data_IF_544192855206
#
_entry.id   IF_544192855206
#
_cell.length_a   1.000
_cell.length_b   1.000
_cell.length_c   1.000
_cell.angle_alpha   90.00
_cell.angle_beta   90.00
_cell.angle_gamma   90.00
#
_symmetry.space_group_name_H-M   'P 1'
#
loop_
_entity.id
_entity.type
_entity.pdbx_description
1 polymer ?
#
# COMPACT_ATOMS: atom_id res chain seq x y z
N UNK A 1 15.30 -7.08 -9.01
CA UNK A 1 14.09 -5.93 -8.81
C UNK A 1 13.68 -6.55 -6.91
N UNK A 2 13.96 -8.23 -6.71
CA UNK A 2 13.25 -8.31 -5.57
C UNK A 2 14.28 -7.73 -4.17
N UNK A 3 15.46 -7.44 -4.27
CA UNK A 3 16.34 -7.09 -2.89
C UNK A 3 15.85 -5.20 -2.59
N UNK A 4 15.24 -4.99 -4.16
CA UNK A 4 15.12 -3.57 -3.49
C UNK A 4 13.37 -3.47 -2.87
N UNK A 5 12.91 -4.05 -3.69
CA UNK A 5 11.44 -4.34 -2.79
C UNK A 5 11.13 -4.83 -1.41
N UNK A 6 11.81 -5.58 -0.70
CA UNK A 6 12.29 -6.35 0.68
C UNK A 6 12.72 -5.30 1.16
N UNK A 7 14.07 -4.31 0.90
CA UNK A 7 14.50 -3.54 1.61
C UNK A 7 13.83 -2.19 1.68
N UNK A 8 12.58 -1.56 0.86
CA UNK A 8 11.41 -0.69 1.25
C UNK A 8 10.91 -1.29 2.14
N UNK A 9 9.81 -2.46 2.07
CA UNK A 9 9.17 -3.04 3.47
C UNK A 9 9.75 -2.88 4.54
N UNK A 10 11.18 -3.72 5.30
CA UNK A 10 11.51 -3.36 6.29
C UNK A 10 12.07 -2.16 6.20
N UNK A 11 12.85 -0.68 5.90
CA UNK A 11 13.04 0.61 6.26
C UNK A 11 11.52 0.57 6.30
N UNK A 12 10.33 0.94 5.88
CA UNK A 12 8.64 1.19 6.13
C UNK A 12 8.96 0.66 8.19
N UNK A 13 9.25 -0.86 8.04
CA UNK A 13 8.92 -1.26 9.11
C UNK A 13 9.98 -0.56 10.60
N UNK A 14 11.05 -0.34 9.91
CA UNK A 14 12.23 0.54 11.06
C UNK A 14 11.38 1.92 11.51
N UNK A 15 10.91 2.71 10.46
CA UNK A 15 10.29 4.07 10.45
C UNK A 15 9.06 4.23 11.29
N UNK A 16 8.32 2.78 11.09
CA UNK A 16 7.21 2.56 11.72
C UNK A 16 7.41 2.61 13.22
N UNK A 17 8.40 1.48 13.60
CA UNK A 17 9.27 1.35 14.75
C UNK A 17 9.29 2.19 15.98
N UNK A 18 10.04 3.53 14.89
CA UNK A 18 10.69 4.71 15.52
C UNK A 18 9.27 5.40 15.73
N UNK A 19 8.24 6.11 14.83
CA UNK A 19 7.34 6.26 14.50
C UNK A 19 6.38 6.21 16.02
N UNK A 20 6.11 4.60 15.89
CA UNK A 20 5.71 4.40 17.07
C UNK A 20 6.02 4.44 18.56
N UNK A 21 7.24 4.42 18.39
CA UNK A 21 7.84 4.23 19.94
C UNK A 21 7.63 5.54 20.34
N UNK A 22 8.18 6.87 19.46
CA UNK A 22 7.78 8.47 19.81
C UNK A 22 6.35 9.06 19.84
N UNK A 23 5.51 8.17 19.39
CA UNK A 23 4.22 8.65 20.07
C UNK A 23 3.56 8.10 21.27
N UNK A 24 4.28 6.61 21.76
CA UNK A 24 3.77 6.31 22.71
C UNK A 24 4.78 7.41 23.96
N UNK A 25 5.79 7.62 23.40
CA UNK A 25 6.74 8.42 24.51
C UNK A 25 6.15 9.48 24.70
N UNK A 26 5.61 10.50 23.68
CA UNK A 26 4.79 11.67 23.54
C UNK A 26 3.15 11.97 24.52
N UNK A 27 2.35 10.55 24.20
CA UNK A 27 1.62 10.43 24.72
C UNK A 27 1.53 10.18 26.34
N UNK A 28 3.00 9.40 26.62
CA UNK A 28 3.67 9.00 28.34
C UNK A 28 3.85 10.22 28.65
N UNK A 29 4.50 11.42 27.94
CA UNK A 29 5.16 12.49 28.67
C UNK A 29 3.66 13.35 28.85
N UNK A 30 2.60 13.50 27.66
CA UNK A 30 1.90 14.39 27.45
C UNK A 30 0.67 13.80 29.08
N UNK A 31 -0.10 12.75 29.25
CA UNK A 31 -0.68 12.40 30.25
C UNK A 31 0.15 12.61 31.80
N UNK A 32 1.02 12.53 31.55
CA UNK A 32 1.81 11.87 33.10
C UNK A 32 2.51 13.91 33.62
N UNK A 33 3.19 14.31 32.43
CA UNK A 33 3.33 15.80 33.14
C UNK A 33 2.62 16.68 32.89
N UNK A 34 1.83 16.62 31.74
CA UNK A 34 0.63 17.58 30.51
C UNK A 34 -0.69 17.73 31.78
N UNK A 35 -1.33 16.85 31.70
CA UNK A 35 -2.62 16.73 31.93
C UNK A 35 -2.30 16.23 33.75
N UNK A 36 -1.10 15.65 33.90
CA UNK A 36 -0.99 15.29 35.45
C UNK A 36 -2.26 13.74 35.62
N UNK A 37 -2.98 13.44 34.66
CA UNK A 37 -3.93 12.21 34.72
C UNK A 37 -3.42 10.80 34.47
N UNK A 38 -2.62 10.02 34.75
CA UNK A 38 -2.21 8.91 34.91
C UNK A 38 -3.31 7.75 34.44
N UNK A 39 -4.75 8.21 34.72
CA UNK A 39 -5.47 7.37 34.90
C UNK A 39 -6.54 7.60 33.77
N UNK A 40 -6.22 8.92 32.83
CA UNK A 40 -7.31 9.43 31.90
C UNK A 40 -7.70 7.92 31.46
N UNK A 41 -8.70 8.15 30.73
CA UNK A 41 -9.80 6.74 29.87
C UNK A 41 -8.82 6.71 28.52
N UNK A 42 -8.54 7.69 27.83
CA UNK A 42 -8.29 7.79 26.17
C UNK A 42 -6.94 6.98 26.21
N UNK A 43 -5.78 7.50 27.92
CA UNK A 43 -4.86 7.41 27.60
C UNK A 43 -4.25 5.68 27.90
N UNK A 44 -5.38 4.69 28.70
CA UNK A 44 -5.36 3.50 29.03
C UNK A 44 -5.97 2.86 27.79
N UNK A 45 -7.09 3.62 27.25
CA UNK A 45 -7.01 2.74 26.04
C UNK A 45 -6.28 3.02 24.62
N UNK A 46 -5.36 3.95 24.28
CA UNK A 46 -4.24 3.93 23.41
C UNK A 46 -3.15 2.94 24.37
N UNK A 47 -3.39 2.35 25.45
CA UNK A 47 -2.27 1.69 25.91
C UNK A 47 -1.11 2.43 26.55
N UNK A 48 -1.13 3.50 27.10
CA UNK A 48 0.04 4.28 27.93
C UNK A 48 0.48 3.91 28.71
N UNK A 49 -0.30 3.07 29.58
CA UNK A 49 0.05 1.87 30.69
C UNK A 49 1.09 0.92 30.07
N UNK A 50 2.35 0.72 30.64
CA UNK A 50 3.32 -0.02 30.67
C UNK A 50 3.05 -0.98 31.45
N UNK A 51 3.39 -2.32 31.39
CA UNK A 51 3.26 -3.01 30.53
C UNK A 51 2.12 -3.50 29.67
N UNK A 52 0.43 -3.20 30.46
CA UNK A 52 -0.73 -3.46 30.06
C UNK A 52 -0.86 -3.05 28.74
N UNK A 53 -0.53 -1.93 28.10
CA UNK A 53 -0.58 -1.63 26.92
C UNK A 53 0.04 -2.19 25.56
N UNK A 54 0.96 -3.41 26.20
CA UNK A 54 1.95 -3.84 24.78
C UNK A 54 1.36 -4.61 23.90
N UNK A 55 0.04 -4.87 23.95
CA UNK A 55 -0.87 -5.34 22.65
C UNK A 55 -1.37 -4.12 21.85
N UNK A 56 -1.32 -2.70 22.83
CA UNK A 56 -2.06 -1.68 21.75
C UNK A 56 -0.91 -1.27 20.91
N UNK A 57 0.50 -1.63 21.76
CA UNK A 57 1.62 -0.95 21.22
C UNK A 57 1.93 -1.71 19.81
N UNK A 58 2.03 -3.02 19.79
CA UNK A 58 1.67 -4.14 18.87
C UNK A 58 0.87 -3.76 17.82
N UNK A 59 -0.31 -3.50 18.04
CA UNK A 59 -1.39 -3.21 17.09
C UNK A 59 -1.26 -1.53 16.17
N UNK A 60 -0.90 -0.46 17.49
CA UNK A 60 -0.66 0.58 16.51
C UNK A 60 0.78 0.39 15.79
N UNK A 61 1.89 -0.71 15.93
CA UNK A 61 2.98 -0.45 15.29
C UNK A 61 3.03 -1.61 13.61
N UNK A 62 1.65 -2.50 13.98
CA UNK A 62 1.30 -3.09 12.79
C UNK A 62 0.62 -2.47 11.57
N UNK A 63 -0.54 -1.13 12.26
CA UNK A 63 -1.34 -0.14 11.45
C UNK A 63 -0.06 0.78 11.01
N UNK A 64 0.68 1.21 11.58
CA UNK A 64 2.02 2.78 11.14
C UNK A 64 2.65 1.64 10.29
N UNK A 65 3.39 0.71 10.32
CA UNK A 65 3.86 -0.10 9.31
C UNK A 65 3.51 -0.16 8.02
N UNK A 66 2.07 -0.68 8.01
CA UNK A 66 0.81 -0.65 6.99
C UNK A 66 0.79 0.13 6.08
N UNK A 67 0.18 1.68 6.97
CA UNK A 67 0.34 3.30 6.41
C UNK A 67 1.75 3.76 5.69
N UNK A 68 3.02 3.18 6.25
CA UNK A 68 3.57 3.55 5.71
C UNK A 68 3.92 3.15 4.79
N UNK A 69 4.04 1.64 4.54
CA UNK A 69 3.66 0.85 2.86
C UNK A 69 3.19 1.35 1.74
N UNK A 70 1.69 1.77 2.39
CA UNK A 70 0.55 2.64 1.52
C UNK A 70 0.99 3.83 0.99
N UNK A 71 1.51 4.74 2.19
CA UNK A 71 2.12 6.10 1.52
C UNK A 71 3.33 5.94 0.46
N UNK A 72 4.18 5.04 0.75
CA UNK A 72 4.76 5.23 -0.06
C UNK A 72 4.22 4.26 -1.82
N UNK A 73 3.58 3.46 -1.57
CA UNK A 73 2.73 3.57 -2.80
C UNK A 73 1.81 4.39 -3.45
N UNK A 74 0.79 5.30 -2.70
CA UNK A 74 0.79 6.44 -3.16
C UNK A 74 1.01 7.45 -3.39
N UNK A 75 2.45 7.66 -3.39
CA UNK A 75 3.60 8.31 -3.68
C UNK A 75 4.07 7.92 -5.15
N UNK A 76 4.59 6.41 -5.27
CA UNK A 76 4.28 6.10 -6.61
C UNK A 76 3.66 6.23 -7.55
N UNK A 77 2.49 6.33 -7.52
CA UNK A 77 1.45 6.46 -8.40
C UNK A 77 1.19 7.81 -8.60
N UNK A 78 1.21 8.76 -7.91
CA UNK A 78 1.50 10.26 -8.39
C UNK A 78 2.60 10.66 -9.50
N UNK A 79 3.73 9.94 -8.98
CA UNK A 79 4.58 9.97 -9.98
C UNK A 79 4.25 9.10 -11.21
N UNK A 80 3.85 8.19 -11.12
CA UNK A 80 3.35 7.21 -12.76
C UNK A 80 1.97 7.91 -13.31
N UNK A 81 1.36 8.43 -12.53
CA UNK A 81 0.24 9.53 -12.89
C UNK A 81 1.28 10.87 -13.95
N UNK A 82 1.86 11.39 -13.40
CA UNK A 82 2.88 12.54 -13.92
C UNK A 82 3.64 11.70 -14.87
N UNK A 83 3.87 10.76 -15.30
CA UNK A 83 4.92 10.31 -16.34
C UNK A 83 3.48 9.77 -17.55
N UNK A 84 2.20 9.46 -17.53
CA UNK A 84 1.26 9.29 -18.01
C UNK A 84 0.74 10.73 -18.90
N UNK A 85 0.66 12.04 -17.98
CA UNK A 85 0.91 13.03 -18.39
C UNK A 85 1.67 13.91 -19.60
N UNK A 86 2.71 12.58 -19.61
CA UNK A 86 3.97 13.30 -20.94
C UNK A 86 3.09 13.02 -21.76
N UNK A 87 3.38 14.47 -23.19
CA UNK A 87 2.76 13.86 -24.49
C UNK A 87 3.54 12.94 -25.02
N UNK A 88 3.72 11.62 -24.85
CA UNK A 88 4.74 10.77 -25.97
C UNK A 88 3.80 10.36 -27.03
N UNK A 89 2.56 10.44 -27.27
CA UNK A 89 1.99 9.92 -27.90
C UNK A 89 0.86 11.16 -28.70
N UNK A 90 0.67 10.77 -29.61
CA UNK A 90 -0.52 11.59 -30.22
C UNK A 90 -2.25 11.62 -30.17
N UNK A 91 -2.24 13.01 -29.59
CA UNK A 91 -3.83 12.81 -29.61
C UNK A 91 -4.48 12.86 -30.77
N UNK A 92 -3.64 13.17 -31.49
CA UNK A 92 -4.83 13.54 -33.32
C UNK A 92 -5.38 12.65 -33.89
N UNK A 93 -6.81 12.75 -33.95
CA UNK A 93 -7.09 11.39 -34.64
C UNK A 93 -7.02 11.14 -35.46
N UNK A 94 -6.19 11.77 -36.44
CA UNK A 94 -6.00 12.24 -37.93
C UNK A 94 -3.98 11.42 -38.16
N UNK A 95 -3.64 11.77 -37.39
CA UNK A 95 -2.05 11.42 -37.20
C UNK A 95 -2.07 9.74 -36.70
N UNK A 96 -1.01 9.18 -37.97
CA UNK A 96 -0.88 7.80 -38.31
C UNK A 96 0.80 7.50 -38.21
N UNK A 97 0.94 6.69 -37.08
CA UNK A 97 2.71 6.46 -37.23
C UNK A 97 3.68 5.64 -37.83
N UNK A 98 3.84 5.98 -38.56
CA UNK A 98 5.24 5.55 -39.19
C UNK A 98 6.01 4.48 -38.79
N UNK A 99 7.03 3.32 -39.04
CA UNK A 99 7.92 2.61 -38.46
C UNK A 99 9.20 3.22 -38.10
N UNK A 100 9.58 4.14 -38.75
CA UNK A 100 10.35 5.20 -38.36
C UNK A 100 10.48 5.69 -37.40
N UNK A 101 8.76 6.63 -37.22
CA UNK A 101 9.03 7.33 -35.97
C UNK A 101 8.34 6.46 -34.84
N UNK A 102 8.04 5.72 -34.78
CA UNK A 102 7.84 4.11 -34.14
C UNK A 102 9.74 4.09 -33.25
N UNK A 103 10.23 3.76 -34.01
CA UNK A 103 11.88 3.63 -33.66
C UNK A 103 12.87 4.58 -33.04
N UNK A 104 12.33 5.73 -33.61
CA UNK A 104 12.83 7.12 -32.74
C UNK A 104 11.96 7.28 -31.38
N UNK A 105 10.63 7.13 -31.60
CA UNK A 105 10.27 7.35 -30.25
C UNK A 105 10.18 6.08 -29.23
N UNK A 106 11.24 4.79 -29.88
CA UNK A 106 11.83 4.06 -28.80
C UNK A 106 13.02 4.23 -28.30
N UNK A 107 13.77 5.11 -29.09
CA UNK A 107 15.02 5.39 -29.14
C UNK A 107 15.06 6.87 -27.66
N UNK A 108 13.94 7.78 -27.55
CA UNK A 108 13.37 8.81 -26.80
C UNK A 108 13.48 8.13 -25.64
N UNK A 109 12.49 7.11 -25.69
CA UNK A 109 11.85 5.81 -24.37
C UNK A 109 13.27 4.97 -23.57
N UNK A 110 14.36 4.99 -24.29
CA UNK A 110 15.33 4.02 -24.09
C UNK A 110 16.05 5.40 -23.48
N UNK A 111 16.23 6.74 -23.61
CA UNK A 111 17.27 7.61 -22.73
C UNK A 111 17.05 7.67 -21.53
N UNK A 112 18.08 8.16 -20.85
CA UNK A 112 17.99 8.22 -19.28
C UNK A 112 16.94 9.87 -18.64
N UNK A 113 15.58 9.04 -19.01
CA UNK A 113 14.54 10.02 -18.83
C UNK A 113 13.92 9.62 -17.30
N UNK A 114 13.45 10.73 -16.60
CA UNK A 114 13.11 10.61 -14.78
C UNK A 114 12.00 9.70 -15.30
N UNK A 115 11.23 9.03 -15.84
CA UNK A 115 10.34 8.17 -15.96
C UNK A 115 10.81 7.00 -16.70
N UNK A 116 11.19 6.46 -17.01
CA UNK A 116 12.08 5.23 -17.60
C UNK A 116 11.54 3.68 -17.44
N UNK A 117 11.09 3.94 -15.51
CA UNK A 117 10.56 2.82 -14.57
C UNK A 117 8.94 2.98 -14.85
N UNK A 118 8.41 3.96 -15.56
CA UNK A 118 7.02 3.78 -15.37
C UNK A 118 6.45 3.11 -16.35
N UNK A 119 5.41 2.46 -16.30
CA UNK A 119 4.18 1.38 -16.51
C UNK A 119 4.08 2.10 -17.77
N UNK A 120 4.46 2.78 -17.97
CA UNK A 120 3.59 3.85 -19.31
C UNK A 120 4.84 3.67 -20.25
N UNK A 121 6.04 4.17 -19.88
CA UNK A 121 7.29 4.11 -20.61
C UNK A 121 7.61 2.80 -20.91
N UNK A 122 7.73 1.56 -20.17
CA UNK A 122 8.12 0.22 -19.70
C UNK A 122 7.21 -0.13 -20.81
N UNK A 123 5.88 -0.25 -20.77
CA UNK A 123 5.10 -0.84 -21.78
C UNK A 123 4.82 -0.28 -22.94
N UNK A 124 4.99 0.97 -23.15
CA UNK A 124 5.47 1.79 -24.92
C UNK A 124 6.30 1.17 -25.34
N UNK A 125 7.80 0.91 -24.74
CA UNK A 125 8.93 0.55 -24.93
C UNK A 125 9.15 -0.88 -25.61
N UNK A 126 8.24 -1.29 -24.48
CA UNK A 126 8.16 -2.66 -25.24
C UNK A 126 7.05 -3.22 -26.16
N UNK A 127 6.54 -2.18 -26.50
CA UNK A 127 5.56 -2.15 -27.59
C UNK A 127 6.05 -1.93 -29.07
N UNK A 128 7.01 -0.98 -28.96
CA UNK A 128 7.84 -0.11 -29.94
C UNK A 128 8.77 -1.03 -30.34
N UNK A 129 9.58 -1.95 -29.65
CA UNK A 129 10.65 -2.93 -29.56
C UNK A 129 10.31 -4.30 -30.02
N UNK A 130 8.63 -4.65 -29.84
CA UNK A 130 7.86 -5.54 -30.51
C UNK A 130 7.42 -5.45 -32.03
N UNK A 131 6.70 -4.25 -31.81
CA UNK A 131 6.61 -3.74 -33.04
C UNK A 131 7.67 -3.77 -34.55
N UNK A 132 8.73 -3.33 -34.20
CA UNK A 132 10.23 -2.64 -34.81
C UNK A 132 10.56 -4.15 -35.51
N UNK A 133 10.00 -5.81 -34.71
CA UNK A 133 10.48 -6.92 -34.75
C UNK A 133 9.64 -7.62 -35.93
N UNK A 134 8.50 -7.63 -35.72
CA UNK A 134 7.05 -8.07 -36.31
C UNK A 134 6.35 -7.07 -37.33
N UNK A 135 6.66 -5.64 -37.39
CA UNK A 135 5.93 -5.35 -38.27
C UNK A 135 4.30 -5.33 -38.04
N UNK A 136 3.94 -5.66 -37.37
CA UNK A 136 2.09 -6.40 -37.13
C UNK A 136 1.93 -5.78 -35.93
N UNK A 137 0.79 -4.73 -36.46
CA UNK A 137 -0.06 -4.37 -35.38
C UNK A 137 -1.16 -5.17 -34.50
N UNK A 138 -1.00 -6.36 -35.01
CA UNK A 138 -1.66 -7.15 -33.73
C UNK A 138 -0.97 -8.02 -32.82
N UNK A 139 0.43 -7.87 -33.40
CA UNK A 139 1.02 -8.85 -32.43
C UNK A 139 1.53 -7.63 -31.01
N UNK A 140 1.51 -6.23 -31.79
CA UNK A 140 1.69 -5.21 -30.66
C UNK A 140 0.89 -5.27 -29.70
N UNK A 141 -0.73 -4.85 -30.48
CA UNK A 141 -1.28 -5.29 -29.67
C UNK A 141 -1.53 -6.23 -28.16
N UNK A 142 -1.44 -7.98 -28.93
CA UNK A 142 -1.27 -8.81 -27.58
C UNK A 142 -0.16 -8.68 -26.78
N UNK A 143 0.72 -7.67 -27.61
CA UNK A 143 2.26 -7.93 -26.24
C UNK A 143 2.10 -6.60 -25.26
N UNK A 144 0.99 -5.39 -25.40
CA UNK A 144 0.43 -4.90 -24.55
C UNK A 144 -0.46 -5.28 -23.84
N UNK A 145 -1.56 -5.96 -24.14
CA UNK A 145 -2.07 -6.99 -23.17
C UNK A 145 -1.62 -7.54 -22.55
N UNK A 146 -0.14 -8.53 -22.78
CA UNK A 146 0.59 -9.32 -21.76
C UNK A 146 1.41 -8.53 -20.97
N UNK A 147 1.48 -7.25 -21.19
CA UNK A 147 2.53 -6.69 -20.51
C UNK A 147 1.45 -5.93 -19.22
N UNK A 148 0.24 -5.04 -19.58
CA UNK A 148 -0.65 -4.92 -18.47
C UNK A 148 -1.12 -5.77 -17.62
N UNK A 149 -1.04 -7.08 -18.13
CA UNK A 149 -1.38 -7.94 -17.09
C UNK A 149 -0.63 -8.41 -16.16
N UNK A 150 0.43 -8.39 -17.00
CA UNK A 150 1.70 -8.51 -15.92
C UNK A 150 1.98 -7.88 -14.82
N UNK A 151 2.16 -6.62 -15.03
CA UNK A 151 1.33 -5.14 -14.60
C UNK A 151 0.63 -5.58 -13.27
N UNK A 152 -0.71 -5.96 -13.57
CA UNK A 152 -1.73 -5.80 -12.90
C UNK A 152 -1.13 -7.35 -11.76
N UNK A 153 -0.49 -7.99 -12.25
CA UNK A 153 0.13 -9.79 -11.23
C UNK A 153 0.79 -8.58 -10.32
N UNK A 154 1.74 -7.73 -10.89
CA UNK A 154 2.96 -7.59 -9.74
C UNK A 154 2.32 -6.49 -8.86
N UNK A 155 1.28 -5.46 -9.12
CA UNK A 155 0.58 -4.83 -8.06
C UNK A 155 0.22 -5.72 -7.52
N UNK A 156 -1.26 -6.73 -7.49
CA UNK A 156 -1.29 -7.77 -6.51
C UNK A 156 -0.65 -8.11 -5.81
N UNK A 157 0.30 -8.59 -5.86
CA UNK A 157 1.74 -9.20 -5.07
C UNK A 157 2.00 -8.20 -4.37
N UNK A 158 2.27 -7.17 -4.52
CA UNK A 158 2.76 -5.75 -3.88
C UNK A 158 1.74 -5.44 -2.85
N UNK A 159 0.33 -5.95 -2.81
CA UNK A 159 -0.36 -5.75 -1.54
C UNK A 159 -0.32 -7.11 -0.46
N UNK A 160 0.40 -7.86 -0.48
CA UNK A 160 0.16 -9.25 0.08
C UNK A 160 0.58 -9.27 1.49
N UNK A 161 1.81 -8.30 1.84
CA UNK A 161 2.36 -8.05 3.02
C UNK A 161 1.09 -6.76 3.27
N UNK A 162 0.73 -5.97 3.04
CA UNK A 162 -0.26 -5.03 3.38
C UNK A 162 -1.48 -5.73 4.08
N UNK A 163 -1.64 -6.92 3.28
CA UNK A 163 -3.48 -7.65 3.31
C UNK A 163 -3.13 -9.01 4.42
N UNK A 164 -1.59 -8.68 4.84
CA UNK A 164 -1.31 -10.13 5.93
C UNK A 164 -1.55 -9.17 7.02
N UNK A 165 -0.63 -8.06 7.35
CA UNK A 165 -0.83 -6.80 8.44
C UNK A 165 -2.55 -6.26 8.96
N UNK A 166 -3.22 -6.03 7.61
CA UNK A 166 -4.88 -5.91 7.90
C UNK A 166 -5.35 -6.62 8.56
N UNK A 167 -5.03 -8.31 8.19
CA UNK A 167 -5.50 -9.64 8.70
C UNK A 167 -5.07 -9.47 10.33
N UNK A 168 -3.67 -9.32 10.29
CA UNK A 168 -3.02 -9.80 11.68
C UNK A 168 -3.55 -8.92 13.10
N UNK A 169 -3.97 -7.66 12.25
CA UNK A 169 -4.12 -6.34 13.66
C UNK A 169 -5.54 -6.41 13.74
N UNK A 170 -6.75 -7.73 13.86
CA UNK A 170 -8.09 -7.95 14.21
C UNK A 170 -7.39 -8.97 15.40
N UNK A 171 -6.54 -10.30 14.70
CA UNK A 171 -6.06 -11.42 15.69
C UNK A 171 -5.02 -10.84 16.79
N UNK A 172 -4.34 -9.81 16.81
CA UNK A 172 -3.66 -9.16 17.90
C UNK A 172 -4.50 -8.44 18.61
N UNK A 173 -5.89 -7.94 18.76
CA UNK A 173 -6.78 -7.19 19.22
C UNK A 173 -7.41 -8.43 20.32
N UNK A 174 -8.00 -9.28 19.34
CA UNK A 174 -8.58 -10.39 20.05
C UNK A 174 -7.67 -11.04 20.65
N UNK A 175 -6.20 -11.38 20.87
CA UNK A 175 -4.91 -12.20 21.63
C UNK A 175 -5.17 -11.07 22.89
N UNK A 176 -5.18 -10.15 22.73
CA UNK A 176 -5.24 -9.11 23.61
C UNK A 176 -6.30 -9.36 24.98
N UNK A 177 -7.49 -9.18 23.89
CA UNK A 177 -8.66 -9.60 24.68
C UNK A 177 -8.52 -11.43 25.40
N UNK A 178 -8.00 -12.16 24.93
CA UNK A 178 -7.88 -13.54 25.68
C UNK A 178 -7.34 -13.80 26.43
N UNK A 179 -5.90 -12.22 26.36
CA UNK A 179 -5.35 -12.53 27.76
C UNK A 179 -5.63 -11.45 29.04
N UNK A 180 -6.30 -10.22 28.40
CA UNK A 180 -7.44 -9.89 29.41
C UNK A 180 -8.40 -10.53 30.24
N UNK A 181 -8.92 -11.59 29.94
CA UNK A 181 -10.12 -12.00 29.87
C UNK A 181 -9.65 -13.50 30.91
N UNK A 182 -8.90 -13.68 30.53
CA UNK A 182 -7.88 -15.02 30.88
C UNK A 182 -7.29 -14.66 32.39
N UNK A 183 -6.35 -13.32 32.22
CA UNK A 183 -6.14 -13.00 33.63
C UNK A 183 -7.33 -12.53 35.06
N UNK A 184 -8.62 -12.24 34.44
CA UNK A 184 -9.55 -11.33 34.56
C UNK A 184 -10.28 -12.62 35.84
N UNK A 185 -10.18 -13.69 35.11
CA UNK A 185 -10.89 -15.46 35.57
C UNK A 185 -9.73 -15.94 36.35
N UNK A 186 -8.59 -15.33 36.48
CA UNK A 186 -7.69 -15.95 37.39
C UNK A 186 -8.04 -15.03 38.83
N UNK A 187 -8.32 -14.23 38.74
CA UNK A 187 -8.46 -12.96 39.92
C UNK A 187 -9.97 -13.50 40.62
N UNK A 188 -10.97 -14.39 40.10
CA UNK A 188 -12.03 -14.59 40.08
C UNK A 188 -12.12 -14.70 42.03
N UNK A 189 -11.68 -15.37 42.90
CA UNK A 189 -11.71 -15.87 44.15
C UNK A 189 -11.45 -14.09 45.19
N UNK A 190 -10.50 -13.12 44.47
CA UNK A 190 -10.84 -11.70 44.85
C UNK A 190 -11.91 -11.24 45.08
N UNK A 191 -12.49 -11.56 43.66
CA UNK A 191 -13.88 -10.74 43.56
C UNK A 191 -15.22 -10.99 44.21
N UNK A 192 -14.87 -12.69 44.62
CA UNK A 192 -16.03 -13.31 45.54
C UNK A 192 -15.32 -12.73 47.22
N UNK A 193 -14.37 -12.40 47.05
CA UNK A 193 -14.50 -11.74 48.47
C UNK A 193 -14.31 -9.83 48.43
N UNK A 194 -15.30 -10.14 47.86
CA UNK A 194 -15.88 -8.42 47.63
C UNK A 194 -15.01 -7.52 46.78
N UNK A 195 -13.72 -7.44 46.39
CA UNK A 195 -12.51 -6.96 45.73
C UNK A 195 -12.67 -6.91 44.60
N UNK A 196 -13.57 -6.51 43.63
CA UNK A 196 -13.94 -6.37 42.14
C UNK A 196 -12.38 -6.10 41.11
N UNK A 197 -12.11 -5.26 41.34
CA UNK A 197 -11.10 -3.69 40.69
C UNK A 197 -10.13 -4.34 40.10
N UNK A 198 -9.50 -5.52 40.52
CA UNK A 198 -8.92 -6.62 39.47
C UNK A 198 -9.49 -6.85 38.29
N UNK A 199 -10.68 -7.92 38.46
CA UNK A 199 -11.56 -8.15 37.48
C UNK A 199 -12.20 -6.91 36.46
N UNK A 200 -12.35 -6.05 36.94
CA UNK A 200 -13.08 -5.14 35.93
C UNK A 200 -11.91 -4.21 35.61
N UNK A 201 -10.21 -3.81 36.01
CA UNK A 201 -9.57 -3.23 35.49
C UNK A 201 -8.84 -4.39 34.05
N UNK A 202 -8.73 -5.53 34.86
CA UNK A 202 -8.15 -6.19 33.54
C UNK A 202 -9.29 -6.28 32.26
N UNK A 203 -10.49 -6.73 32.64
CA UNK A 203 -11.75 -6.73 31.27
C UNK A 203 -11.74 -5.62 31.27
N UNK A 204 -11.61 -4.18 31.33
CA UNK A 204 -11.51 -3.24 30.14
C UNK A 204 -10.65 -3.20 29.67
N UNK A 205 -9.23 -3.36 29.91
CA UNK A 205 -7.98 -3.72 28.93
C UNK A 205 -8.32 -4.13 28.09
N UNK A 206 -8.96 -5.93 28.65
CA UNK A 206 -9.23 -6.25 27.17
C UNK A 206 -10.27 -6.28 26.34
N UNK A 207 -10.83 -5.30 26.92
CA UNK A 207 -12.15 -4.34 25.75
C UNK A 207 -11.30 -3.41 25.02
N UNK A 208 -10.17 -2.68 25.85
CA UNK A 208 -9.64 -1.39 24.56
C UNK A 208 -9.10 -2.23 23.61
N UNK A 209 -8.15 -3.93 23.84
CA UNK A 209 -7.59 -3.92 23.06
C UNK A 209 -8.31 -4.28 21.41
N UNK A 210 -9.33 -4.86 22.05
CA UNK A 210 -10.38 -4.69 21.09
C UNK A 210 -10.79 -4.19 20.33
N UNK A 211 -11.50 -3.47 20.87
CA UNK A 211 -11.92 -1.79 20.01
C UNK A 211 -10.67 -1.06 19.59
N UNK A 212 -9.48 -0.92 20.31
CA UNK A 212 -8.65 0.02 19.27
C UNK A 212 -8.07 -0.66 17.94
N UNK A 213 -7.99 -2.14 18.28
CA UNK A 213 -7.27 -2.66 16.84
C UNK A 213 -9.29 -2.86 15.33
N UNK A 214 -9.74 -2.78 15.85
CA UNK A 214 -11.00 -2.84 15.06
C UNK A 214 -11.03 -1.41 14.74
N UNK A 215 -11.12 -0.80 15.92
CA UNK A 215 -10.76 0.41 15.07
C UNK A 215 -9.64 1.08 13.97
N UNK A 216 -8.73 0.47 14.29
CA UNK A 216 -7.61 0.88 13.42
C UNK A 216 -8.02 -0.09 12.03
N UNK A 217 -8.09 -1.26 11.99
CA UNK A 217 -8.02 -2.30 10.99
C UNK A 217 -9.40 -1.54 10.02
N UNK A 218 -10.39 -0.89 10.21
CA UNK A 218 -11.55 -0.54 9.90
C UNK A 218 -10.78 0.67 8.73
N UNK A 219 -10.16 1.69 9.12
CA UNK A 219 -9.04 3.21 8.77
C UNK A 219 -8.64 2.62 7.82
N UNK A 220 -7.71 1.34 8.17
CA UNK A 220 -6.31 0.87 7.03
C UNK A 220 -7.35 -0.21 6.09
N UNK A 221 -8.21 -0.98 6.44
CA UNK A 221 -8.92 -1.83 5.50
C UNK A 221 -9.64 -0.73 3.91
N UNK A 222 -9.95 0.49 4.57
CA UNK A 222 -10.61 1.26 3.48
C UNK A 222 -9.74 2.23 3.21
N UNK A 223 -8.34 2.78 3.49
CA UNK A 223 -6.88 2.77 2.98
C UNK A 223 -6.51 1.93 1.57
N UNK A 224 -6.31 0.86 2.33
CA UNK A 224 -6.17 -0.10 1.47
C UNK A 224 -7.10 -0.38 0.32
N UNK A 225 -8.36 -0.68 0.49
CA UNK A 225 -9.38 -0.39 -0.51
C UNK A 225 -9.42 0.53 -1.94
N UNK A 226 -9.26 1.87 -1.30
CA UNK A 226 -9.11 2.90 -2.12
C UNK A 226 -8.08 3.53 -2.83
N UNK A 227 -6.78 2.94 -2.21
CA UNK A 227 -5.40 3.09 -3.15
C UNK A 227 -5.04 1.87 -4.53
N UNK A 228 -5.64 0.80 -4.03
CA UNK A 228 -5.48 -0.58 -4.66
C UNK A 228 -6.57 -0.23 -5.64
N UNK A 229 -7.59 0.29 -5.31
CA UNK A 229 -8.79 0.61 -6.92
C UNK A 229 -7.92 1.66 -7.88
N UNK A 230 -7.60 2.58 -7.01
CA UNK A 230 -6.68 3.90 -7.99
C UNK A 230 -5.15 3.03 -8.75
N UNK A 231 -4.95 2.09 -7.84
CA UNK A 231 -3.43 1.52 -8.82
C UNK A 231 -3.79 0.63 -10.11
N UNK A 232 -4.93 -0.09 -9.89
CA UNK A 232 -5.62 -1.29 -11.07
C UNK A 232 -6.83 -0.02 -11.99
N UNK A 233 -7.48 1.10 -11.78
CA UNK A 233 -7.51 2.21 -12.53
C UNK A 233 -6.54 2.63 -13.39
N UNK A 234 -5.10 2.76 -13.11
CA UNK A 234 -4.52 3.32 -13.64
C UNK A 234 -3.92 2.32 -14.87
N UNK A 235 -4.05 1.23 -14.43
CA UNK A 235 -3.15 0.09 -15.45
C UNK A 235 -3.85 0.24 -16.74
N UNK A 236 -5.65 -0.27 -16.09
CA UNK A 236 -6.40 -0.03 -17.51
C UNK A 236 -6.48 1.50 -18.13
N UNK A 237 -6.21 2.33 -17.45
CA UNK A 237 -6.02 3.68 -18.32
C UNK A 237 -4.83 3.40 -19.08
N UNK A 238 -3.64 3.04 -18.49
CA UNK A 238 -3.00 3.04 -19.44
C UNK A 238 -2.99 1.80 -20.69
N UNK A 239 -3.66 0.77 -20.35
CA UNK A 239 -3.46 -0.10 -21.20
C UNK A 239 -5.13 0.62 -22.43
N UNK A 240 -5.95 1.00 -22.10
CA UNK A 240 -6.54 2.08 -23.03
C UNK A 240 -6.17 2.92 -24.09
N UNK A 241 -4.89 3.67 -22.88
CA UNK A 241 -4.28 4.79 -23.47
C UNK A 241 -3.28 4.57 -24.63
N UNK A 242 -2.64 3.29 -24.55
CA UNK A 242 -1.96 2.50 -25.14
C UNK A 242 -2.76 2.20 -26.45
N UNK A 243 -3.62 0.99 -26.55
CA UNK A 243 -4.53 0.57 -27.27
C UNK A 243 -4.94 1.88 -28.06
N UNK A 244 -5.83 2.86 -27.89
CA UNK A 244 -6.21 4.09 -28.23
C UNK A 244 -5.31 5.01 -29.23
N UNK A 245 -4.50 5.15 -28.46
CA UNK A 245 -3.03 6.43 -29.48
C UNK A 245 -2.17 5.31 -29.71
N UNK A 246 -1.60 4.70 -29.53
CA UNK A 246 -0.48 3.91 -30.10
C UNK A 246 -1.15 2.60 -30.93
N UNK A 247 -1.52 1.09 -30.73
CA UNK A 247 -1.56 0.18 -32.10
C UNK A 247 -2.82 0.82 -32.53
N UNK A 248 -3.87 1.50 -32.69
CA UNK A 248 -5.16 1.56 -33.56
C UNK A 248 -4.23 2.82 -34.41
N UNK A 249 -3.39 3.73 -34.29
CA UNK A 249 -3.01 4.79 -34.98
C UNK A 249 -1.63 4.20 -36.16
N UNK A 250 -0.73 2.69 -35.38
CA UNK A 250 0.37 2.26 -36.45
C UNK A 250 0.04 1.99 -37.79
N UNK A 251 0.90 2.59 -39.03
CA UNK A 251 0.57 2.02 -40.87
C UNK A 251 1.49 1.61 -40.67
N UNK A 252 1.51 0.75 -41.41
CA UNK A 252 2.23 -0.11 -42.34
C UNK A 252 2.33 -0.43 -43.44
N UNK A 253 3.32 0.94 -44.47
CA UNK A 253 3.16 0.48 -46.06
C UNK A 253 3.56 -0.70 -46.77
N UNK A 254 2.51 -0.57 -48.01
CA UNK A 254 2.40 -1.82 -48.70
C UNK A 254 3.99 -2.57 -48.54
N UNK A 255 5.21 -1.44 -49.27
CA UNK A 255 5.95 -2.05 -49.55
C UNK A 255 7.04 -2.44 -48.55
N UNK A 256 7.00 -2.25 -47.25
CA UNK A 256 7.71 -2.77 -46.11
C UNK A 256 6.58 -3.72 -45.16
N UNK A 257 5.29 -4.43 -45.60
CA UNK A 257 4.54 -5.36 -44.83
C UNK A 257 4.96 -7.01 -45.75
#
# INVERSE_FOLDING_TARGET
>A
MNNKKERNEFDAFIIALIATSIIYGLLWLFFNFGIQNPTHRIYLLLGGLWPQGTIQFLTTLAFSWALFILGSKSRKLKWQENAFRTPLLPEDEHKVLLPDEINELRLQLSEDSEYKDSIVFSTLRMACTKFRANKSAQETMDVVKIQTEINMNYLDSSFSIIRYLAWSIPSIGFIGTVFGISGALGRVDEAAAGDISGVTSLLGTAFDTTFLALFLSIILMFRIHRIQQKEENFIINVQEHMMTNFVNRIYVPKAER
#
